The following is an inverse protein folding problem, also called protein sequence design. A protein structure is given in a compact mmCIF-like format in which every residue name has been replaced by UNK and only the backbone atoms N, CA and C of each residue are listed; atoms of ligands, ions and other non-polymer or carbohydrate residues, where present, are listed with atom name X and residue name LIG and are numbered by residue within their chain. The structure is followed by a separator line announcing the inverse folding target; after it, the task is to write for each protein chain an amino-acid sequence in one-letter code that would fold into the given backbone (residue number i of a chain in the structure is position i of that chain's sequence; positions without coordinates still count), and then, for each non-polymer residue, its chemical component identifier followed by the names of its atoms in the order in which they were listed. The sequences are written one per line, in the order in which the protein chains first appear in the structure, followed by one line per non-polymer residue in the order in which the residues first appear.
data_IF_144369310270
#
_entry.id   IF_144369310270
#
_cell.length_a   1.000
_cell.length_b   1.000
_cell.length_c   1.000
_cell.angle_alpha   90.00
_cell.angle_beta   90.00
_cell.angle_gamma   90.00
#
_symmetry.space_group_name_H-M   'P 1'
#
loop_
_entity.id
_entity.type
_entity.pdbx_description
1 polymer ?
#
# COMPACT_ATOMS: atom_id res chain seq x y z
N UNK A 1 -6.07 6.08 2.81
CA UNK A 1 -5.01 6.84 3.80
C UNK A 1 -4.57 7.90 2.42
N UNK A 2 -4.65 8.81 2.72
CA UNK A 2 -3.99 10.07 1.56
C UNK A 2 -1.95 9.07 1.47
N UNK A 3 -1.80 9.36 0.66
CA UNK A 3 -0.78 9.19 -0.40
C UNK A 3 -0.54 10.77 -1.06
N UNK A 4 1.24 10.91 -0.46
CA UNK A 4 1.20 12.39 -1.29
C UNK A 4 2.88 12.56 -2.14
N UNK A 5 3.08 13.26 -2.81
CA UNK A 5 4.18 13.68 -3.65
C UNK A 5 5.83 12.94 -2.94
N UNK A 6 5.75 12.82 -1.47
CA UNK A 6 6.55 12.03 -0.15
C UNK A 6 5.96 10.78 0.13
N UNK A 7 7.31 9.88 0.62
CA UNK A 7 7.31 8.52 0.88
C UNK A 7 7.07 8.49 1.89
N UNK A 8 5.70 8.17 2.20
CA UNK A 8 5.22 8.12 3.95
C UNK A 8 4.47 6.95 4.01
N UNK A 9 4.18 6.12 5.23
CA UNK A 9 4.04 4.68 5.70
C UNK A 9 2.38 4.86 5.41
N UNK A 10 1.91 3.62 4.52
CA UNK A 10 0.30 3.88 4.67
C UNK A 10 -0.13 2.71 5.19
N UNK A 11 0.74 1.59 5.46
CA UNK A 11 -0.33 0.50 6.65
C UNK A 11 1.24 0.09 7.40
N UNK A 12 1.28 0.29 8.76
CA UNK A 12 1.87 0.01 9.95
C UNK A 12 2.39 -1.68 10.03
N UNK A 13 3.83 -2.02 11.00
CA UNK A 13 4.07 -3.41 10.63
C UNK A 13 3.04 -4.24 11.80
N UNK A 14 2.08 -4.90 11.19
CA UNK A 14 1.37 -6.06 12.23
C UNK A 14 1.54 -7.21 12.23
N UNK A 15 1.99 -7.93 13.70
CA UNK A 15 2.69 -8.92 13.86
C UNK A 15 1.14 -10.09 13.14
N UNK A 16 0.24 -9.57 13.60
CA UNK A 16 -0.97 -10.53 13.37
C UNK A 16 -1.36 -10.17 11.84
N UNK A 17 -0.99 -9.94 11.05
CA UNK A 17 -2.05 -9.86 9.83
C UNK A 17 -1.54 -11.64 9.05
N UNK A 18 -2.80 -11.35 8.60
CA UNK A 18 -3.25 -12.58 7.87
C UNK A 18 -3.11 -12.37 5.95
N UNK A 19 -3.62 -10.66 5.85
CA UNK A 19 -4.32 -10.61 4.72
C UNK A 19 -3.84 -9.22 4.85
N UNK A 20 -3.83 -8.67 3.68
CA UNK A 20 -4.16 -7.21 3.62
C UNK A 20 -4.28 -6.83 2.18
N UNK A 21 -5.18 -5.89 1.68
CA UNK A 21 -5.53 -5.68 0.13
C UNK A 21 -5.56 -4.28 0.24
N UNK A 22 -4.36 -3.60 -0.73
CA UNK A 22 -4.39 -1.96 -1.13
C UNK A 22 -4.91 -1.78 -2.98
N UNK A 23 -5.82 -0.99 -2.86
CA UNK A 23 -6.15 -0.38 -3.75
C UNK A 23 -6.36 0.87 -3.81
N UNK A 24 -5.40 1.10 -5.69
CA UNK A 24 -5.14 2.70 -6.24
C UNK A 24 -6.62 3.19 -6.20
N UNK A 25 -7.42 3.91 -5.44
CA UNK A 25 -8.33 4.42 -5.69
C UNK A 25 -8.45 5.93 -6.49
N UNK A 26 -7.57 6.35 -6.55
CA UNK A 26 -7.27 7.52 -7.31
C UNK A 26 -6.85 7.77 -8.94
N UNK A 27 -6.79 9.11 -9.43
CA UNK A 27 -6.31 9.02 -10.97
C UNK A 27 -4.84 9.49 -11.42
N UNK A 28 -3.95 8.78 -10.59
CA UNK A 28 -2.40 8.70 -10.37
C UNK A 28 -2.38 7.35 -10.24
N UNK A 29 -0.94 6.85 -10.49
CA UNK A 29 -0.29 5.69 -10.38
C UNK A 29 0.33 6.17 -9.08
N UNK A 30 0.17 5.02 -7.93
CA UNK A 30 0.97 4.87 -7.04
C UNK A 30 2.03 3.78 -6.97
N UNK A 31 3.51 4.30 -6.57
CA UNK A 31 4.23 3.15 -6.17
C UNK A 31 3.92 2.95 -4.53
N UNK A 32 4.10 1.79 -4.25
CA UNK A 32 4.18 0.78 -2.96
C UNK A 32 5.63 0.64 -2.92
N UNK A 33 6.23 -0.02 -1.24
CA UNK A 33 7.01 -0.41 -1.06
C UNK A 33 7.07 -1.22 0.43
N UNK A 34 7.85 -2.28 0.04
CA UNK A 34 7.79 -3.24 1.56
C UNK A 34 8.83 -2.62 2.55
N UNK A 35 8.40 -1.85 3.28
CA UNK A 35 9.19 -0.96 3.79
C UNK A 35 8.96 0.58 3.92
N UNK A 36 9.89 1.29 4.78
CA UNK A 36 9.18 2.75 5.45
C UNK A 36 9.37 4.12 4.56
N UNK A 37 10.08 3.86 3.16
CA UNK A 37 10.71 4.59 1.92
C UNK A 37 10.57 3.71 0.60
N UNK A 38 9.16 4.30 0.19
CA UNK A 38 8.84 4.13 -1.22
C UNK A 38 9.72 5.23 -1.87
N UNK A 39 9.58 5.17 -3.67
CA UNK A 39 10.69 5.82 -4.60
C UNK A 39 9.94 5.46 -5.86
N UNK A 40 9.42 6.58 -6.42
CA UNK A 40 9.00 6.76 -7.50
C UNK A 40 9.71 5.86 -8.60
N UNK A 41 8.94 5.09 -9.40
CA UNK A 41 9.48 4.21 -10.47
C UNK A 41 10.23 3.06 -9.67
N UNK A 42 9.98 2.65 -8.88
CA UNK A 42 10.66 1.64 -7.91
C UNK A 42 9.51 0.88 -7.22
N UNK A 43 9.49 -0.63 -6.61
CA UNK A 43 8.64 -1.85 -6.28
C UNK A 43 7.32 -1.97 -6.88
N UNK A 44 6.53 -1.47 -5.99
CA UNK A 44 4.69 -2.56 -7.00
C UNK A 44 4.38 -0.97 -7.20
N UNK A 45 4.15 -1.15 -8.50
CA UNK A 45 3.31 -0.50 -9.15
C UNK A 45 1.73 -0.52 -9.43
N UNK A 46 0.86 0.42 -8.78
CA UNK A 46 -0.91 0.34 -8.73
C UNK A 46 -1.28 1.48 -9.58
N UNK A 47 -1.27 0.83 -10.86
CA UNK A 47 -2.26 1.61 -11.99
C UNK A 47 -3.45 2.34 -11.38
N UNK A 48 -3.58 3.46 -11.73
CA UNK A 48 -5.09 4.16 -11.10
C UNK A 48 -5.77 3.59 -12.09
N UNK A 49 -7.33 3.99 -11.50
CA UNK A 49 -8.27 3.40 -11.13
C UNK A 49 -8.78 1.53 -11.03
N UNK A 50 -8.30 1.56 -9.82
CA UNK A 50 -8.39 0.73 -9.31
C UNK A 50 -7.21 -0.82 -9.22
N UNK A 51 -6.10 -0.49 -9.77
CA UNK A 51 -4.79 -1.25 -9.38
C UNK A 51 -4.82 -1.19 -8.23
N UNK A 52 -4.62 -2.63 -7.65
CA UNK A 52 -4.12 -3.69 -6.68
C UNK A 52 -3.27 -4.11 -6.33
N UNK A 53 -3.11 -4.36 -4.88
CA UNK A 53 -1.90 -5.67 -4.69
C UNK A 53 -2.40 -6.64 -2.93
N UNK A 54 -2.34 -7.64 -3.33
CA UNK A 54 -2.98 -8.37 -2.42
C UNK A 54 -1.30 -9.07 -1.23
N UNK A 55 -1.55 -9.03 -0.43
CA UNK A 55 -1.00 -9.83 0.82
C UNK A 55 -1.94 -10.68 1.32
N UNK A 56 -1.59 -12.01 0.93
CA UNK A 56 -2.34 -13.48 1.52
C UNK A 56 -1.07 -14.72 1.78
N UNK A 57 -1.69 -15.85 2.09
CA UNK A 57 -0.32 -16.69 2.38
C UNK A 57 0.65 -16.92 1.62
N UNK A 58 1.03 -16.64 0.29
CA UNK A 58 1.61 -17.17 -0.54
C UNK A 58 2.93 -15.80 -0.60
N UNK A 59 2.31 -14.66 0.08
CA UNK A 59 3.55 -13.63 -0.07
C UNK A 59 3.14 -12.87 1.10
N UNK A 60 3.16 -13.30 2.25
CA UNK A 60 2.78 -12.93 3.38
C UNK A 60 3.93 -11.25 4.02
N UNK A 61 3.60 -10.45 4.12
CA UNK A 61 4.27 -9.30 4.93
C UNK A 61 3.79 -8.82 5.98
N UNK A 62 4.23 -9.08 6.91
CA UNK A 62 4.22 -8.42 8.68
C UNK A 62 4.72 -6.85 8.37
N UNK A 63 5.90 -6.52 7.68
CA UNK A 63 6.35 -5.15 8.21
C UNK A 63 5.09 -3.96 7.25
N UNK A 64 5.82 -2.94 7.81
CA UNK A 64 5.46 -1.67 7.34
C UNK A 64 5.07 -1.27 5.71
N UNK A 65 4.05 -0.57 4.90
CA UNK A 65 4.15 -0.16 3.84
C UNK A 65 4.22 0.85 3.57
N UNK A 66 5.48 1.44 2.74
CA UNK A 66 5.31 2.68 2.23
C UNK A 66 4.67 3.29 0.98
N UNK A 67 4.31 4.50 0.42
CA UNK A 67 3.83 4.79 -0.71
C UNK A 67 4.10 6.46 -1.35
N UNK A 68 4.10 6.40 -2.93
CA UNK A 68 4.37 7.94 -3.05
C UNK A 68 4.00 7.81 -4.25
N UNK A 69 3.17 8.90 -5.19
CA UNK A 69 2.80 9.53 -6.28
C UNK A 69 3.75 10.53 -6.94
N UNK A 70 4.11 10.40 -8.35
CA UNK A 70 4.25 11.26 -9.14
C UNK A 70 3.69 13.12 -9.62
N UNK A 71 2.32 12.26 -8.90
CA UNK A 71 1.06 13.68 -9.52
C UNK A 71 0.89 14.80 -8.45
N UNK A 72 0.10 15.80 -8.87
CA UNK A 72 -0.31 16.77 -7.98
C UNK A 72 -1.50 16.30 -6.93
N UNK A 73 -1.34 17.06 -5.99
CA UNK A 73 -2.58 16.87 -4.53
C UNK A 73 -2.07 15.54 -3.88
N UNK A 74 -3.48 15.79 -3.20
CA UNK A 74 -3.29 14.06 -2.60
C UNK A 74 -3.90 12.81 -3.19
N UNK A 75 -3.56 11.81 -2.83
CA UNK A 75 -4.05 10.47 -4.13
C UNK A 75 -4.89 9.77 -2.86
N UNK A 76 -6.11 9.06 -3.46
CA UNK A 76 -6.35 7.81 -2.54
C UNK A 76 -5.80 6.40 -2.68
N UNK A 77 -5.58 6.10 -1.37
CA UNK A 77 -5.38 4.34 -1.72
C UNK A 77 -6.24 3.96 -0.23
N UNK A 78 -7.04 2.98 -1.11
CA UNK A 78 -8.19 2.06 0.08
C UNK A 78 -6.99 0.93 0.58
N UNK A 79 -6.97 0.92 2.05
CA UNK A 79 -6.57 -0.35 1.80
C UNK A 79 -7.83 -1.46 3.47
N UNK A 80 -7.23 -2.31 3.15
CA UNK A 80 -8.23 -3.67 4.17
C UNK A 80 -7.44 -4.95 4.90
N UNK A 81 -7.16 -4.56 5.83
CA UNK A 81 -6.21 -5.57 6.29
C UNK A 81 -6.84 -6.68 7.46
N UNK A 82 -6.87 -7.77 7.37
CA UNK A 82 -7.57 -8.91 8.27
C UNK A 82 -6.30 -9.29 9.10
N UNK A 83 -6.81 -9.77 10.21
CA UNK A 83 -5.69 -10.33 11.78
C UNK A 83 -6.27 -11.79 11.57
N UNK A 84 -5.01 -13.11 12.16
CA UNK A 84 -5.12 -14.05 12.23
C UNK A 84 -6.25 -14.24 12.94
N UNK A 85 -7.23 -13.55 13.73
CA UNK A 85 -7.86 -13.67 15.36
C UNK A 85 -9.29 -13.75 15.63
N UNK A 86 -10.00 -14.47 14.43
CA UNK A 86 -11.25 -15.04 14.89
C UNK A 86 -11.08 -16.39 15.10
N UNK A 87 -10.66 -16.25 16.75
CA UNK A 87 -10.97 -17.33 17.46
C UNK A 87 -12.42 -18.08 17.22
#
# INVERSE_FOLDING_TARGET
PAVTTTSKVVLLANRNRSYALLVNDSDAVIFIWKGKIATLNRGIRLNAAGGSYEINSTNLYKGEIAAIHGDVGDKILLISEDEAGYS
#
